data_IF_155892700351
#
_entry.id   IF_155892700351
#
_cell.length_a   1.000
_cell.length_b   1.000
_cell.length_c   1.000
_cell.angle_alpha   90.00
_cell.angle_beta   90.00
_cell.angle_gamma   90.00
#
_symmetry.space_group_name_H-M   'P 1'
#
loop_
_entity.id
_entity.type
_entity.pdbx_description
1 polymer ?
#
# COMPACT_ATOMS: atom_id res chain seq x y z
N UNK A 1 11.21 -26.91 1.16
CA UNK A 1 10.37 -27.67 2.55
C UNK A 1 8.86 -27.82 1.46
N UNK A 2 8.71 -29.54 1.66
CA UNK A 2 7.69 -29.51 0.54
C UNK A 2 6.45 -29.88 0.68
N UNK A 3 5.69 -29.50 0.20
CA UNK A 3 4.19 -29.14 0.04
C UNK A 3 3.48 -30.53 -0.82
N UNK A 4 3.09 -31.35 0.10
CA UNK A 4 2.40 -32.55 -0.41
C UNK A 4 0.80 -32.51 -0.90
N UNK A 5 0.20 -31.84 -1.56
CA UNK A 5 -1.61 -32.23 -1.07
C UNK A 5 -1.92 -34.25 -2.00
N UNK A 6 -2.66 -34.44 -0.71
CA UNK A 6 -3.12 -35.17 -0.35
C UNK A 6 -4.85 -34.87 -0.65
N UNK A 7 -5.64 -35.03 -2.21
CA UNK A 7 -6.91 -35.13 -2.33
C UNK A 7 -6.82 -37.16 -1.90
N UNK A 8 -8.42 -37.06 -1.23
CA UNK A 8 -9.01 -37.97 -0.98
C UNK A 8 -10.15 -38.73 -1.35
N UNK A 9 -10.43 -39.28 -2.28
CA UNK A 9 -11.56 -39.38 -3.20
C UNK A 9 -11.93 -40.94 -2.10
N UNK A 10 -13.84 -40.41 -1.54
CA UNK A 10 -14.35 -42.01 -1.13
C UNK A 10 -15.64 -41.65 -0.73
N UNK A 11 -16.79 -41.53 -1.57
CA UNK A 11 -18.17 -42.07 -1.32
C UNK A 11 -18.45 -42.50 -0.26
N UNK A 12 -19.69 -42.49 0.63
CA UNK A 12 -20.66 -43.39 1.16
C UNK A 12 -20.56 -43.28 2.63
N UNK A 13 -21.96 -42.90 3.43
CA UNK A 13 -23.27 -43.38 3.79
C UNK A 13 -22.33 -43.76 5.30
N UNK A 14 -21.94 -42.76 6.31
CA UNK A 14 -21.90 -43.27 8.03
C UNK A 14 -23.17 -42.79 8.97
N UNK A 15 -23.53 -43.16 9.17
CA UNK A 15 -24.83 -42.92 9.84
C UNK A 15 -23.69 -42.01 11.08
N UNK A 16 -24.51 -40.84 11.94
CA UNK A 16 -24.13 -40.13 12.59
C UNK A 16 -24.38 -40.63 13.67
N UNK A 17 -23.68 -41.56 14.84
CA UNK A 17 -23.91 -42.30 15.77
C UNK A 17 -23.81 -40.37 16.85
N UNK A 18 -24.86 -39.94 17.39
CA UNK A 18 -25.03 -39.33 18.42
C UNK A 18 -24.02 -40.35 19.86
N UNK A 19 -23.13 -39.90 20.16
CA UNK A 19 -23.19 -40.50 21.42
C UNK A 19 -23.76 -40.06 22.41
N UNK A 20 -24.83 -40.82 23.19
CA UNK A 20 -25.10 -40.73 24.82
C UNK A 20 -24.69 -40.07 25.64
N UNK A 21 -23.31 -39.80 25.36
CA UNK A 21 -22.67 -39.59 26.54
C UNK A 21 -21.46 -38.11 26.15
N UNK A 22 -22.52 -36.85 25.93
CA UNK A 22 -21.92 -35.58 26.07
C UNK A 22 -21.62 -35.37 27.47
N UNK A 23 -20.25 -36.18 28.26
CA UNK A 23 -20.07 -35.68 28.83
C UNK A 23 -19.94 -33.77 29.38
N UNK A 24 -20.44 -33.52 30.62
CA UNK A 24 -20.64 -31.89 30.34
C UNK A 24 -19.73 -31.06 29.30
N UNK A 25 -19.65 -31.10 28.34
CA UNK A 25 -18.94 -30.18 27.72
C UNK A 25 -18.85 -28.94 28.28
N UNK A 26 -17.89 -28.40 28.50
CA UNK A 26 -17.37 -26.77 29.34
C UNK A 26 -18.38 -26.07 28.41
N UNK A 27 -19.26 -25.03 29.17
CA UNK A 27 -20.61 -24.38 28.17
C UNK A 27 -19.77 -24.02 27.07
N UNK A 28 -19.89 -23.76 25.88
CA UNK A 28 -19.15 -23.31 24.96
C UNK A 28 -19.04 -21.97 25.31
N UNK A 29 -18.09 -21.42 24.88
CA UNK A 29 -17.72 -19.73 24.47
C UNK A 29 -18.85 -18.65 24.04
N UNK A 30 -19.63 -20.15 22.85
CA UNK A 30 -20.40 -19.80 22.14
C UNK A 30 -21.70 -20.35 22.48
N UNK A 31 -22.80 -19.45 22.81
CA UNK A 31 -24.13 -20.13 23.47
C UNK A 31 -24.72 -20.03 22.67
N UNK A 32 -25.75 -21.16 21.85
CA UNK A 32 -26.70 -21.51 21.49
C UNK A 32 -28.31 -21.67 21.81
N UNK A 33 -28.89 -20.95 21.22
CA UNK A 33 -30.47 -20.88 21.99
C UNK A 33 -31.05 -22.50 21.44
N UNK A 34 -32.27 -22.62 21.91
CA UNK A 34 -32.80 -24.39 21.21
C UNK A 34 -33.08 -24.34 20.05
N UNK A 35 -33.46 -23.34 19.80
CA UNK A 35 -33.93 -23.36 17.91
C UNK A 35 -32.31 -22.89 17.00
N UNK A 36 -31.19 -23.57 17.67
CA UNK A 36 -29.82 -23.91 16.81
C UNK A 36 -29.42 -22.11 16.40
N UNK A 37 -30.07 -21.20 16.64
CA UNK A 37 -29.33 -19.89 16.40
C UNK A 37 -27.96 -19.50 17.61
N UNK A 38 -27.51 -18.90 17.23
CA UNK A 38 -26.76 -18.12 18.29
C UNK A 38 -26.97 -16.91 19.24
N UNK A 39 -27.06 -17.44 20.41
CA UNK A 39 -27.11 -16.73 21.13
C UNK A 39 -27.21 -14.69 20.97
N UNK A 40 -28.15 -13.90 21.39
CA UNK A 40 -27.71 -12.41 21.53
C UNK A 40 -26.32 -11.85 21.31
N UNK A 41 -25.40 -12.68 22.66
CA UNK A 41 -24.46 -11.93 23.35
C UNK A 41 -23.35 -12.89 22.42
N UNK A 42 -23.50 -14.45 21.72
CA UNK A 42 -22.64 -14.94 20.83
C UNK A 42 -22.30 -14.48 19.63
N UNK A 43 -23.26 -13.70 19.05
CA UNK A 43 -23.81 -13.52 18.00
C UNK A 43 -22.86 -11.49 17.66
N UNK A 44 -23.06 -10.88 19.10
CA UNK A 44 -22.29 -9.66 19.12
C UNK A 44 -20.65 -10.29 19.65
N UNK A 45 -20.38 -11.26 20.09
CA UNK A 45 -18.66 -11.40 20.25
C UNK A 45 -18.07 -12.00 19.30
N UNK A 46 -19.28 -12.62 18.40
CA UNK A 46 -18.74 -13.27 17.09
C UNK A 46 -18.38 -11.59 16.06
N UNK A 47 -19.55 -10.93 15.89
CA UNK A 47 -19.27 -9.52 15.05
C UNK A 47 -18.01 -8.79 16.21
N UNK A 48 -17.67 -8.54 16.98
CA UNK A 48 -16.22 -8.45 17.59
C UNK A 48 -15.52 -9.04 17.62
N UNK A 49 -15.71 -9.84 16.89
CA UNK A 49 -13.79 -10.71 16.87
C UNK A 49 -13.89 -10.69 15.32
N UNK A 50 -15.12 -10.59 14.31
CA UNK A 50 -14.80 -10.28 13.36
C UNK A 50 -14.36 -9.00 12.80
N UNK A 51 -14.58 -7.90 12.87
CA UNK A 51 -14.06 -6.55 13.40
C UNK A 51 -12.26 -6.54 13.84
N UNK A 52 -12.08 -6.79 15.14
CA UNK A 52 -11.06 -6.96 15.54
C UNK A 52 -9.95 -7.66 14.20
N UNK A 53 -10.41 -8.60 13.87
CA UNK A 53 -9.72 -9.32 12.93
C UNK A 53 -9.33 -8.34 11.79
N UNK A 54 -10.70 -7.82 11.07
CA UNK A 54 -10.64 -6.63 9.88
C UNK A 54 -9.68 -6.01 10.01
N UNK A 55 -9.80 -5.18 11.08
CA UNK A 55 -9.05 -3.71 12.09
C UNK A 55 -7.61 -4.64 11.65
N UNK A 56 -7.16 -5.54 12.17
CA UNK A 56 -5.57 -5.99 12.14
C UNK A 56 -5.44 -6.20 10.36
N UNK A 57 -5.92 -7.08 9.70
CA UNK A 57 -5.73 -6.84 8.19
C UNK A 57 -5.74 -5.97 7.91
N UNK A 58 -6.92 -4.77 7.94
CA UNK A 58 -6.58 -3.80 7.73
C UNK A 58 -5.44 -2.49 7.85
N UNK A 59 -4.83 -2.60 9.08
CA UNK A 59 -3.74 -2.06 9.82
C UNK A 59 -2.21 -2.82 8.91
N UNK A 60 -2.40 -3.68 8.60
CA UNK A 60 -0.94 -4.37 7.90
C UNK A 60 -1.27 -3.63 6.15
N UNK A 61 -2.20 -4.08 5.79
CA UNK A 61 -2.77 -3.50 4.56
C UNK A 61 -2.40 -2.00 4.19
N UNK A 62 -2.12 -1.29 5.33
CA UNK A 62 -2.70 -0.23 5.11
C UNK A 62 -0.85 0.94 5.48
N UNK A 63 0.39 -0.23 5.79
CA UNK A 63 1.40 0.26 5.94
C UNK A 63 2.46 0.65 5.28
N UNK A 64 2.25 0.56 3.90
CA UNK A 64 2.64 1.82 3.26
C UNK A 64 2.04 3.09 2.59
N UNK A 65 1.02 3.12 3.01
CA UNK A 65 -0.33 4.42 3.07
C UNK A 65 0.28 4.75 4.73
N UNK A 66 -0.03 4.83 5.48
CA UNK A 66 0.35 5.57 7.02
C UNK A 66 2.13 5.57 6.73
N UNK A 67 3.06 5.06 6.00
CA UNK A 67 4.14 5.69 6.13
C UNK A 67 4.34 7.19 5.06
N UNK A 68 3.86 7.45 4.19
CA UNK A 68 3.59 8.18 3.14
C UNK A 68 2.52 9.41 3.95
N UNK A 69 2.07 9.16 4.90
CA UNK A 69 1.13 9.87 5.60
C UNK A 69 1.78 10.44 6.84
N UNK A 70 2.60 9.68 7.48
CA UNK A 70 3.17 9.98 8.86
C UNK A 70 4.65 10.82 8.21
N UNK A 71 4.96 10.81 7.20
CA UNK A 71 6.03 11.21 6.53
C UNK A 71 4.78 12.66 5.69
N UNK A 72 4.53 12.79 5.24
CA UNK A 72 3.63 14.24 4.86
C UNK A 72 3.39 15.27 5.68
N UNK A 73 2.79 14.71 7.11
CA UNK A 73 2.65 14.77 8.04
C UNK A 73 3.84 15.53 8.98
N UNK A 74 5.07 15.07 8.81
CA UNK A 74 5.93 15.19 9.40
C UNK A 74 6.84 16.32 8.92
N UNK A 75 6.56 16.36 7.21
CA UNK A 75 7.61 17.22 6.61
C UNK A 75 6.52 18.79 7.09
N UNK A 76 5.36 18.33 7.17
CA UNK A 76 4.04 19.77 7.09
C UNK A 76 4.49 20.61 8.73
N UNK A 77 5.05 19.55 9.53
CA UNK A 77 5.00 19.93 10.88
C UNK A 77 6.01 20.92 10.96
N UNK A 78 7.12 20.78 10.05
CA UNK A 78 8.59 21.64 9.72
C UNK A 78 8.69 22.71 8.77
N UNK A 79 7.44 22.82 8.36
CA UNK A 79 6.32 24.10 7.56
C UNK A 79 7.46 23.45 6.45
N UNK A 80 7.23 22.40 5.96
CA UNK A 80 7.41 22.28 4.30
C UNK A 80 5.84 21.83 3.92
N UNK A 81 5.93 22.63 2.87
CA UNK A 81 4.23 22.48 2.03
C UNK A 81 4.56 21.09 0.81
N UNK A 82 3.19 20.55 0.23
CA UNK A 82 2.99 19.94 -1.02
C UNK A 82 3.84 20.25 -2.00
N UNK A 83 4.34 19.42 -2.75
CA UNK A 83 5.21 19.88 -4.07
C UNK A 83 6.38 21.13 -3.91
N UNK A 84 6.92 20.92 -2.39
CA UNK A 84 8.39 21.72 -1.58
C UNK A 84 9.25 20.08 -1.74
N UNK A 85 10.47 20.22 -1.88
CA UNK A 85 11.29 19.67 -1.71
C UNK A 85 12.08 19.73 -0.26
N UNK A 86 11.72 18.52 0.77
CA UNK A 86 12.55 18.74 1.82
C UNK A 86 13.60 17.77 1.55
N UNK A 87 15.09 18.36 1.87
CA UNK A 87 16.41 17.83 1.56
C UNK A 87 16.91 16.98 2.96
N UNK A 88 17.54 16.14 2.99
CA UNK A 88 18.38 15.40 4.07
C UNK A 88 19.75 16.18 3.84
N UNK A 89 20.11 17.57 4.18
CA UNK A 89 21.51 18.48 3.80
C UNK A 89 22.62 17.43 4.33
N UNK A 90 22.63 16.61 4.87
CA UNK A 90 23.88 15.54 5.33
C UNK A 90 23.03 14.08 5.03
N UNK A 91 24.57 13.24 4.84
CA UNK A 91 24.06 11.81 5.30
C UNK A 91 23.64 11.41 6.31
N UNK A 92 22.74 10.50 6.43
CA UNK A 92 22.26 9.89 7.33
C UNK A 92 22.42 9.23 8.48
N UNK A 93 22.33 9.69 9.45
CA UNK A 93 23.14 9.31 11.48
C UNK A 93 22.05 8.30 11.79
N UNK A 94 22.52 8.02 13.09
CA UNK A 94 22.31 7.06 13.73
C UNK A 94 20.90 7.89 14.31
N UNK A 95 19.53 7.30 14.64
CA UNK A 95 18.82 7.63 15.13
C UNK A 95 17.93 8.87 14.87
N UNK A 96 17.93 9.25 13.21
CA UNK A 96 17.14 10.09 12.24
C UNK A 96 15.70 9.64 12.36
N UNK A 97 15.21 10.62 12.06
CA UNK A 97 13.65 10.72 11.55
C UNK A 97 13.41 9.85 10.25
N UNK A 98 14.26 9.72 9.12
CA UNK A 98 14.14 8.66 8.04
C UNK A 98 14.18 7.43 8.21
N UNK A 99 13.18 6.10 7.71
CA UNK A 99 13.24 5.27 7.92
C UNK A 99 14.05 4.19 6.98
N UNK A 100 14.95 3.61 7.91
CA UNK A 100 16.15 2.81 7.17
C UNK A 100 17.43 3.55 5.73
N UNK A 101 17.23 4.83 5.75
CA UNK A 101 18.14 5.16 4.96
C UNK A 101 19.29 5.06 5.10
N UNK A 102 19.86 5.27 4.18
CA UNK A 102 21.47 5.61 4.12
C UNK A 102 22.34 6.14 4.22
N UNK A 103 23.31 6.03 4.82
CA UNK A 103 24.50 7.38 5.36
C UNK A 103 25.39 7.85 4.22
N UNK A 104 25.32 6.77 3.07
CA UNK A 104 26.36 7.51 1.90
C UNK A 104 25.49 8.63 0.88
N UNK A 105 24.34 8.81 0.95
CA UNK A 105 23.55 9.48 -0.47
C UNK A 105 22.81 10.73 0.52
N UNK A 106 22.65 11.90 -0.14
CA UNK A 106 22.06 13.08 0.18
C UNK A 106 20.53 12.19 -0.27
N UNK A 107 19.81 12.40 0.53
CA UNK A 107 17.96 12.17 0.28
C UNK A 107 17.57 13.80 0.09
N UNK A 108 16.39 13.32 -0.65
CA UNK A 108 15.46 14.27 -0.83
C UNK A 108 14.12 13.68 -1.58
N UNK A 109 13.02 14.75 -0.97
CA UNK A 109 11.91 13.69 -0.67
C UNK A 109 10.65 15.30 -1.61
N UNK A 110 9.66 14.36 -2.66
CA UNK A 110 8.63 15.77 -1.96
C UNK A 110 7.19 14.79 -2.36
N UNK A 111 6.27 15.49 -1.98
CA UNK A 111 4.74 14.66 -1.96
C UNK A 111 3.73 15.84 -2.42
N UNK A 112 2.96 14.84 -3.49
CA UNK A 112 1.60 15.69 -4.15
C UNK A 112 0.41 14.94 -4.17
N UNK A 113 -0.77 15.44 -4.20
CA UNK A 113 -1.68 15.06 -4.63
C UNK A 113 -2.16 15.87 -6.46
N UNK A 114 -2.13 14.86 -7.04
CA UNK A 114 -2.64 15.30 -8.74
C UNK A 114 -3.95 15.08 -8.63
N UNK A 115 -5.43 14.90 -7.81
CA UNK A 115 -6.63 15.47 -7.53
C UNK A 115 -6.98 16.86 -7.28
N UNK A 116 -5.54 17.51 -6.37
CA UNK A 116 -5.63 18.93 -6.44
C UNK A 116 -4.71 19.87 -7.58
N UNK A 117 -3.72 18.92 -8.21
CA UNK A 117 -2.82 19.53 -8.87
C UNK A 117 -3.14 19.66 -10.36
N UNK A 118 -4.09 18.04 -10.60
CA UNK A 118 -4.21 17.66 -12.03
C UNK A 118 -2.44 17.17 -12.38
N UNK A 119 -2.40 17.07 -13.76
CA UNK A 119 -1.13 17.03 -14.40
C UNK A 119 -0.15 17.77 -13.68
N UNK A 120 0.90 16.79 -13.33
CA UNK A 120 2.12 17.82 -12.76
C UNK A 120 3.45 17.38 -13.75
N UNK A 121 4.61 18.35 -14.07
CA UNK A 121 5.96 18.33 -14.35
C UNK A 121 6.76 18.04 -13.22
N UNK A 122 7.14 17.19 -13.47
CA UNK A 122 8.82 17.18 -12.45
C UNK A 122 9.86 17.11 -13.46
N UNK A 123 10.65 17.90 -13.39
CA UNK A 123 11.90 18.56 -14.37
C UNK A 123 13.39 18.00 -13.11
N UNK A 124 13.71 16.90 -14.13
CA UNK A 124 15.07 15.98 -13.43
C UNK A 124 16.10 16.89 -14.06
N UNK A 125 17.25 17.35 -13.51
CA UNK A 125 18.72 18.15 -13.74
C UNK A 125 19.67 16.71 -14.24
N UNK A 126 20.20 17.02 -15.00
CA UNK A 126 21.45 16.67 -15.74
C UNK A 126 22.45 16.39 -14.48
N UNK A 127 22.66 14.86 -14.29
CA UNK A 127 23.63 14.81 -12.98
C UNK A 127 23.52 13.39 -12.53
N UNK A 128 24.05 12.77 -11.58
CA UNK A 128 24.45 11.31 -11.14
C UNK A 128 23.63 11.20 -10.13
N UNK A 129 22.11 11.12 -10.26
CA UNK A 129 20.72 11.02 -9.41
C UNK A 129 20.14 9.77 -9.44
N UNK A 130 19.43 9.21 -8.50
CA UNK A 130 18.69 7.77 -8.57
C UNK A 130 17.50 8.25 -8.13
N UNK A 131 16.53 8.47 -8.55
CA UNK A 131 14.75 8.81 -7.75
C UNK A 131 13.98 7.86 -8.49
N UNK A 132 12.72 7.50 -7.79
CA UNK A 132 11.83 7.44 -8.65
C UNK A 132 10.96 8.14 -7.77
N UNK A 133 9.86 8.25 -8.79
CA UNK A 133 8.33 8.60 -8.87
C UNK A 133 7.26 7.21 -7.99
N UNK A 134 7.05 6.95 -7.02
CA UNK A 134 5.48 6.36 -6.44
C UNK A 134 4.30 6.57 -6.52
N UNK A 135 3.41 5.70 -6.23
CA UNK A 135 2.31 6.25 -5.98
C UNK A 135 2.08 6.44 -4.01
N UNK A 136 0.92 6.36 -3.64
CA UNK A 136 0.45 6.67 -2.59
C UNK A 136 0.73 5.38 -1.99
N UNK A 137 0.78 3.94 -2.54
CA UNK A 137 1.33 2.77 -1.91
C UNK A 137 2.30 2.31 -2.22
N UNK A 138 3.22 3.30 -2.30
CA UNK A 138 4.72 2.95 -2.27
C UNK A 138 4.94 2.10 -3.44
N UNK A 139 4.47 2.10 -4.52
CA UNK A 139 4.42 0.79 -5.67
C UNK A 139 4.85 2.15 -6.92
N UNK A 140 6.04 1.43 -7.62
CA UNK A 140 6.83 2.14 -8.90
C UNK A 140 5.79 2.80 -10.19
N UNK A 141 6.34 4.14 -10.24
CA UNK A 141 5.35 4.27 -11.59
C UNK A 141 6.77 5.10 -12.55
N UNK A 142 7.74 5.40 -11.92
CA UNK A 142 8.78 5.40 -12.68
C UNK A 142 9.88 5.85 -12.53
N UNK A 143 11.13 5.31 -13.32
CA UNK A 143 12.53 5.47 -12.21
C UNK A 143 13.33 6.92 -13.26
N UNK A 144 13.87 7.94 -12.20
CA UNK A 144 14.26 9.11 -12.88
C UNK A 144 15.85 8.88 -13.14
N UNK A 145 16.41 9.88 -13.43
CA UNK A 145 18.18 10.30 -13.52
C UNK A 145 18.79 8.77 -14.30
N UNK A 146 19.93 8.21 -13.69
CA UNK A 146 20.67 7.26 -14.33
C UNK A 146 20.08 5.84 -14.78
N UNK A 147 19.35 5.50 -14.07
CA UNK A 147 18.10 4.13 -14.38
C UNK A 147 17.15 4.77 -15.22
N UNK A 148 16.29 6.15 -15.31
CA UNK A 148 15.18 6.64 -15.87
C UNK A 148 15.55 6.64 -17.32
N UNK A 149 14.68 6.71 -18.10
CA UNK A 149 14.65 7.44 -19.12
C UNK A 149 15.44 8.53 -19.82
N UNK A 150 15.65 9.02 -18.80
CA UNK A 150 16.49 10.46 -19.40
C UNK A 150 18.07 9.94 -19.08
N UNK A 151 18.32 8.77 -18.77
CA UNK A 151 19.72 8.06 -18.30
C UNK A 151 20.77 9.41 -17.91
N UNK A 152 20.15 10.10 -16.92
CA UNK A 152 21.32 11.22 -16.32
C UNK A 152 21.34 12.31 -16.76
N UNK A 153 21.02 12.57 -18.04
CA UNK A 153 21.12 13.27 -18.91
C UNK A 153 20.46 14.45 -18.83
N UNK A 154 19.17 14.23 -17.96
CA UNK A 154 17.70 15.39 -16.72
C UNK A 154 16.98 15.24 -17.92
N UNK A 155 15.87 16.10 -18.06
CA UNK A 155 14.76 15.51 -18.65
C UNK A 155 13.48 16.03 -18.04
N UNK A 156 12.16 16.59 -18.43
CA UNK A 156 10.83 16.67 -17.79
C UNK A 156 9.78 15.51 -18.12
N UNK A 157 9.71 15.25 -17.08
CA UNK A 157 8.30 13.97 -16.65
C UNK A 157 7.28 14.67 -16.62
N UNK A 158 6.57 14.22 -16.97
CA UNK A 158 4.78 14.79 -17.32
C UNK A 158 4.33 13.62 -16.29
N UNK A 159 3.57 13.72 -15.14
CA UNK A 159 3.11 12.59 -14.27
C UNK A 159 1.05 13.30 -14.42
N UNK A 160 0.76 12.00 -14.76
CA UNK A 160 -0.91 12.51 -15.33
C UNK A 160 -2.15 11.55 -13.92
N UNK A 161 -2.86 12.46 -13.63
CA UNK A 161 -3.57 11.57 -12.50
C UNK A 161 -4.86 10.60 -13.41
N UNK A 162 -4.74 9.69 -12.53
CA UNK A 162 -6.39 8.44 -13.23
C UNK A 162 -6.84 9.19 -13.56
N UNK A 163 -7.56 8.95 -14.82
CA UNK A 163 -8.83 9.47 -15.09
C UNK A 163 -8.53 10.50 -15.94
N UNK A 164 -7.58 11.77 -16.21
CA UNK A 164 -7.34 12.80 -16.87
C UNK A 164 -7.96 12.82 -18.02
N UNK A 165 -8.71 13.85 -18.84
CA UNK A 165 -9.76 13.95 -20.08
C UNK A 165 -8.61 15.53 -20.42
N UNK A 166 -8.58 15.31 -21.88
CA UNK A 166 -8.15 16.51 -22.61
C UNK A 166 -6.65 16.06 -23.46
N UNK A 167 -6.19 17.08 -24.10
CA UNK A 167 -5.11 17.39 -24.68
C UNK A 167 -3.87 17.18 -24.35
N UNK A 168 -3.29 16.06 -23.72
CA UNK A 168 -1.64 16.33 -23.28
C UNK A 168 -0.46 16.87 -24.34
N UNK A 169 0.68 17.19 -23.85
CA UNK A 169 1.59 17.68 -24.46
C UNK A 169 1.72 16.18 -25.26
N UNK A 170 1.94 16.40 -26.69
CA UNK A 170 3.11 15.23 -27.50
C UNK A 170 4.39 15.34 -27.21
N UNK A 171 4.94 15.92 -27.16
CA UNK A 171 6.23 16.07 -27.54
C UNK A 171 6.93 17.12 -26.05
N UNK A 172 8.41 16.14 -25.75
CA UNK A 172 9.08 17.18 -24.88
C UNK A 172 9.12 16.49 -23.35
N UNK A 173 8.26 15.83 -23.34
CA UNK A 173 8.10 14.89 -21.57
C UNK A 173 8.03 13.13 -21.71
N UNK A 174 8.87 13.00 -20.56
CA UNK A 174 8.45 11.75 -20.62
C UNK A 174 6.96 11.35 -19.77
N UNK A 175 6.14 11.14 -20.90
CA UNK A 175 4.86 11.38 -20.19
C UNK A 175 4.46 9.80 -19.66
N UNK A 176 3.75 9.96 -18.28
CA UNK A 176 3.53 8.34 -17.65
C UNK A 176 2.01 8.32 -16.56
N UNK A 177 1.21 7.46 -16.81
CA UNK A 177 -0.46 7.60 -15.89
C UNK A 177 0.25 6.21 -15.49
N UNK A 178 -0.73 6.38 -14.15
CA UNK A 178 -0.82 4.94 -13.51
C UNK A 178 -2.37 4.84 -13.69
N UNK A 179 -2.65 3.76 -14.50
CA UNK A 179 -4.03 3.03 -14.68
C UNK A 179 -4.44 2.23 -13.22
N UNK A 180 -6.11 3.27 -12.38
CA UNK A 180 -6.16 2.54 -11.64
C UNK A 180 -6.24 0.96 -11.55
N UNK A 181 -6.88 0.70 -12.76
CA UNK A 181 -7.08 -0.65 -13.43
C UNK A 181 -6.41 -1.38 -14.72
N UNK A 182 -5.77 -2.04 -14.50
CA UNK A 182 -5.45 -2.80 -16.04
C UNK A 182 -5.47 -2.26 -17.35
N UNK A 183 -5.30 -1.27 -17.28
CA UNK A 183 -4.99 -0.30 -18.63
C UNK A 183 -4.39 0.14 -19.24
N UNK A 184 -3.27 -0.72 -20.00
CA UNK A 184 -1.86 0.03 -20.53
C UNK A 184 -2.59 1.19 -21.79
N UNK A 185 -1.89 1.80 -21.29
CA UNK A 185 -2.25 3.39 -22.44
C UNK A 185 -0.71 3.00 -22.98
N UNK A 186 -0.80 2.26 -24.42
CA UNK A 186 0.06 2.08 -25.52
C UNK A 186 -0.20 3.98 -26.60
N UNK A 187 0.66 4.60 -26.56
CA UNK A 187 0.18 5.41 -27.69
C UNK A 187 1.14 5.82 -27.98
#
# INVERSE_FOLDING_TARGET
>A
MILTLALLPGLQSGKVYASEHVGKVNQSVFAFENNNYPSAKTSQRLYDELDYQRAVQAYIWAQPRVGLGAMSEGARRIGIAPMELFIFDQGLQINQALQTGNDDVIYSFSYFNLHKTGPLVVEIPAGNQYAIVLDAWQRPIEDLGRIGPDQGKGGNYLIIPPGCHGELPKDGYFSRTKALNGATAQG
#
